data_IF_648836401913
#
_entry.id   IF_648836401913
#
_cell.length_a   1.000
_cell.length_b   1.000
_cell.length_c   1.000
_cell.angle_alpha   90.00
_cell.angle_beta   90.00
_cell.angle_gamma   90.00
#
_symmetry.space_group_name_H-M   'P 1'
#
loop_
_entity.id
_entity.type
_entity.pdbx_description
1 polymer ?
#
# COMPACT_ATOMS: atom_id res chain seq x y z
N UNK A 1 -10.08 -10.24 22.92
CA UNK A 1 -11.12 -10.25 22.47
C UNK A 1 -11.55 -8.50 22.14
N UNK A 2 -11.73 -8.81 20.66
CA UNK A 2 -12.37 -7.69 19.87
C UNK A 2 -13.90 -7.82 20.65
N UNK A 3 -14.49 -6.81 21.39
CA UNK A 3 -16.02 -6.73 21.69
C UNK A 3 -16.58 -6.84 20.12
N UNK A 4 -17.52 -7.24 20.41
CA UNK A 4 -18.50 -7.28 19.23
C UNK A 4 -19.58 -6.19 17.98
N UNK A 5 -18.83 -5.03 18.58
CA UNK A 5 -19.18 -4.01 17.62
C UNK A 5 -19.21 -3.69 15.74
N UNK A 6 -20.08 -4.26 15.29
CA UNK A 6 -20.20 -4.79 13.93
C UNK A 6 -19.11 -3.19 13.07
N UNK A 7 -18.73 -2.20 13.70
CA UNK A 7 -18.19 -1.41 13.30
C UNK A 7 -16.79 -1.42 13.61
N UNK A 8 -16.08 -2.45 14.41
CA UNK A 8 -14.68 -2.22 14.68
C UNK A 8 -14.08 -3.29 13.77
N UNK A 9 -13.00 -3.09 13.12
CA UNK A 9 -12.45 -4.71 12.60
C UNK A 9 -10.77 -4.36 13.42
N UNK A 10 -10.52 -5.56 13.92
CA UNK A 10 -9.80 -6.09 14.71
C UNK A 10 -8.48 -6.72 13.76
N UNK A 11 -7.32 -6.14 13.75
CA UNK A 11 -5.91 -6.52 12.68
C UNK A 11 -4.78 -6.95 13.20
N UNK A 12 -3.90 -7.72 12.79
CA UNK A 12 -2.73 -7.62 13.62
C UNK A 12 -1.85 -6.75 12.83
N UNK A 13 -0.34 -6.30 13.53
CA UNK A 13 0.44 -5.47 12.49
C UNK A 13 1.96 -6.24 12.82
N UNK A 14 2.79 -5.69 12.25
CA UNK A 14 4.11 -6.69 12.14
C UNK A 14 5.31 -6.21 11.39
N UNK A 15 6.69 -5.72 12.02
CA UNK A 15 7.46 -5.06 11.45
C UNK A 15 8.52 -7.18 10.95
N UNK A 16 8.31 -7.42 10.00
CA UNK A 16 9.40 -8.48 9.89
C UNK A 16 9.90 -8.42 8.94
N UNK A 17 11.46 -8.00 8.50
CA UNK A 17 11.73 -7.48 7.55
C UNK A 17 13.43 -8.32 7.63
N UNK A 18 14.24 -8.02 6.82
CA UNK A 18 16.08 -9.08 6.61
C UNK A 18 16.66 -8.40 7.77
N UNK A 19 16.45 -7.23 8.37
CA UNK A 19 17.03 -6.70 9.43
C UNK A 19 17.29 -7.30 10.75
N UNK A 20 15.95 -8.52 11.04
CA UNK A 20 15.54 -8.89 12.36
C UNK A 20 16.36 -10.20 12.58
N UNK A 21 17.29 -11.01 11.13
CA UNK A 21 17.31 -12.63 10.98
C UNK A 21 17.14 -13.16 10.24
N UNK A 22 17.11 -14.83 10.25
CA UNK A 22 17.58 -15.52 9.12
C UNK A 22 15.80 -15.44 8.52
N UNK A 23 15.58 -15.96 7.44
CA UNK A 23 13.88 -15.90 7.29
C UNK A 23 12.94 -16.99 8.09
N UNK A 24 13.73 -18.06 8.13
CA UNK A 24 12.55 -19.22 8.47
C UNK A 24 11.59 -18.88 9.88
N UNK A 25 12.13 -17.92 10.85
CA UNK A 25 12.01 -17.72 11.80
C UNK A 25 10.13 -16.62 11.48
N UNK A 26 10.60 -15.79 10.60
CA UNK A 26 9.39 -14.92 10.15
C UNK A 26 8.30 -15.78 9.82
N UNK A 27 8.81 -16.01 8.41
CA UNK A 27 8.38 -17.15 7.57
C UNK A 27 7.25 -17.98 8.56
N UNK A 28 7.47 -18.36 9.72
CA UNK A 28 7.23 -19.74 10.65
C UNK A 28 5.93 -18.90 11.51
N UNK A 29 6.52 -17.65 11.95
CA UNK A 29 5.56 -16.57 12.70
C UNK A 29 4.42 -16.21 11.85
N UNK A 30 4.71 -15.97 10.14
CA UNK A 30 3.50 -15.60 9.54
C UNK A 30 2.56 -16.81 9.26
N UNK A 31 3.19 -18.16 9.25
CA UNK A 31 2.24 -19.29 9.35
C UNK A 31 1.14 -19.95 9.85
N UNK A 32 1.92 -19.14 11.27
CA UNK A 32 1.51 -19.84 12.65
C UNK A 32 0.02 -18.59 12.65
N UNK A 33 0.33 -17.53 12.04
CA UNK A 33 -0.91 -16.35 12.31
C UNK A 33 -1.58 -16.74 11.46
N UNK A 34 -1.83 -17.00 10.03
CA UNK A 34 -2.43 -17.27 8.98
C UNK A 34 -3.46 -18.56 9.69
N UNK A 35 -2.90 -19.55 10.33
CA UNK A 35 -3.53 -20.74 10.62
C UNK A 35 -4.20 -20.49 11.84
N UNK A 36 -3.97 -19.73 12.50
CA UNK A 36 -4.82 -19.54 13.69
C UNK A 36 -5.83 -18.03 13.85
N UNK A 37 -5.96 -17.79 12.38
CA UNK A 37 -6.94 -16.29 12.36
C UNK A 37 -6.98 -16.32 11.02
N UNK A 38 -8.34 -15.01 10.73
CA UNK A 38 -8.40 -15.14 9.59
C UNK A 38 -8.14 -13.67 9.63
N UNK A 39 -7.85 -12.70 10.34
CA UNK A 39 -7.82 -11.14 10.67
C UNK A 39 -6.35 -10.66 9.99
N UNK A 40 -7.13 -9.42 9.28
CA UNK A 40 -5.78 -8.53 8.43
C UNK A 40 -4.33 -8.99 9.11
N UNK A 41 -3.23 -8.84 8.66
CA UNK A 41 -2.22 -8.73 8.73
C UNK A 41 -1.26 -7.99 7.96
N UNK A 42 -0.83 -6.84 8.56
CA UNK A 42 -0.24 -5.73 7.95
C UNK A 42 1.23 -5.63 8.24
N UNK A 43 1.99 -5.94 6.99
CA UNK A 43 3.73 -6.24 7.41
C UNK A 43 4.00 -4.88 7.09
N UNK A 44 4.82 -4.04 8.11
CA UNK A 44 5.66 -3.14 7.99
C UNK A 44 6.48 -3.08 8.02
N UNK A 45 7.39 -3.81 7.16
CA UNK A 45 8.59 -4.05 7.14
C UNK A 45 9.75 -3.50 5.87
N UNK A 46 10.77 -3.40 6.52
CA UNK A 46 11.54 -3.36 4.90
C UNK A 46 11.81 -4.18 3.51
N UNK A 47 12.67 -4.11 2.53
CA UNK A 47 12.90 -4.43 1.74
C UNK A 47 14.33 -4.40 1.84
N UNK A 48 15.06 -4.38 3.07
CA UNK A 48 16.59 -4.20 3.56
C UNK A 48 17.69 -5.01 2.51
N UNK A 49 18.82 -4.83 2.07
CA UNK A 49 19.41 -5.72 0.79
C UNK A 49 18.44 -5.99 -0.32
N UNK A 50 17.57 -6.10 -0.20
CA UNK A 50 17.18 -6.80 -1.95
C UNK A 50 17.61 -5.66 -3.31
N UNK A 51 17.54 -6.50 -4.15
CA UNK A 51 17.70 -5.94 -5.41
C UNK A 51 16.98 -4.22 -5.74
N UNK A 52 17.82 -3.64 -6.25
CA UNK A 52 16.79 -2.75 -6.91
C UNK A 52 16.48 -1.72 -8.00
N UNK A 53 16.60 -3.37 -8.67
CA UNK A 53 16.69 -3.32 -10.39
C UNK A 53 16.30 -4.62 -10.77
N UNK A 54 15.65 -5.36 -12.05
CA UNK A 54 15.33 -6.37 -12.10
C UNK A 54 16.62 -6.94 -12.54
N UNK A 55 16.29 -8.01 -11.83
CA UNK A 55 17.67 -9.37 -12.23
C UNK A 55 17.29 -10.57 -11.92
N UNK A 56 18.29 -11.14 -12.02
CA UNK A 56 18.44 -13.25 -11.79
C UNK A 56 18.42 -12.79 -9.67
N UNK A 57 19.44 -12.21 -9.47
CA UNK A 57 19.73 -12.17 -7.97
C UNK A 57 18.48 -11.76 -7.45
N UNK A 58 18.31 -12.52 -6.50
CA UNK A 58 17.20 -12.12 -5.41
C UNK A 58 17.38 -12.30 -4.03
N UNK A 59 18.32 -12.17 -3.94
CA UNK A 59 19.37 -12.31 -2.42
C UNK A 59 18.79 -10.61 -1.89
N UNK A 60 18.68 -10.72 -0.59
CA UNK A 60 18.42 -9.86 -0.08
C UNK A 60 19.65 -9.79 1.52
N UNK A 61 19.32 -9.16 2.51
CA UNK A 61 20.22 -9.22 3.46
C UNK A 61 19.67 -10.40 4.53
N UNK A 62 20.65 -11.00 5.80
CA UNK A 62 20.61 -11.89 6.54
C UNK A 62 20.23 -13.16 5.62
N UNK A 63 20.54 -13.70 4.13
CA UNK A 63 20.28 -14.80 3.89
C UNK A 63 18.71 -14.71 3.52
N UNK A 64 17.82 -14.25 3.36
CA UNK A 64 16.76 -13.38 3.02
C UNK A 64 16.67 -13.35 1.45
N UNK A 65 15.33 -13.77 0.72
CA UNK A 65 15.33 -14.04 -0.58
C UNK A 65 14.23 -12.79 -1.04
N UNK A 66 14.24 -12.03 -1.92
CA UNK A 66 12.69 -11.60 -2.26
C UNK A 66 11.15 -12.54 -2.54
N UNK A 67 11.59 -13.38 -2.98
CA UNK A 67 10.65 -14.41 -2.04
C UNK A 67 10.10 -14.56 -0.97
N UNK A 68 10.65 -14.44 0.07
CA UNK A 68 10.85 -14.73 1.23
C UNK A 68 9.87 -12.96 1.81
N UNK A 69 10.11 -12.20 1.33
CA UNK A 69 9.80 -10.86 1.78
C UNK A 69 8.35 -10.66 1.61
N UNK A 70 8.42 -11.01 0.05
CA UNK A 70 6.80 -11.70 -0.47
C UNK A 70 6.29 -12.78 0.40
N UNK A 71 6.71 -13.60 0.72
CA UNK A 71 6.59 -14.41 1.53
C UNK A 71 5.25 -14.07 3.12
N UNK A 72 5.86 -12.87 3.84
CA UNK A 72 5.77 -12.34 5.02
C UNK A 72 4.66 -11.01 4.43
N UNK A 73 4.74 -10.69 3.34
CA UNK A 73 3.85 -9.07 2.76
C UNK A 73 2.74 -9.67 2.57
N UNK A 74 2.73 -10.52 1.88
CA UNK A 74 1.32 -11.18 0.68
C UNK A 74 1.43 -12.54 0.93
N UNK A 75 1.93 -13.31 0.78
CA UNK A 75 2.13 -14.61 -0.46
C UNK A 75 1.27 -15.98 0.49
N UNK A 76 2.07 -15.66 2.17
CA UNK A 76 1.32 -16.67 3.36
C UNK A 76 -0.02 -17.01 3.36
N UNK A 77 -1.02 -15.87 2.66
CA UNK A 77 -2.42 -16.07 2.77
C UNK A 77 -3.13 -14.80 2.38
N UNK A 78 -4.37 -14.91 2.35
CA UNK A 78 -5.04 -13.98 1.40
C UNK A 78 -5.51 -12.56 1.91
N UNK A 79 -5.15 -12.50 3.39
CA UNK A 79 -5.48 -11.44 4.16
C UNK A 79 -4.15 -10.60 4.89
N UNK A 80 -3.00 -11.19 4.11
CA UNK A 80 -1.53 -9.96 4.23
C UNK A 80 -1.92 -8.89 3.43
N UNK A 81 -1.46 -7.90 3.98
CA UNK A 81 -1.06 -6.95 3.24
C UNK A 81 0.27 -5.96 3.38
N UNK A 82 0.87 -5.56 2.27
CA UNK A 82 2.33 -5.14 2.63
C UNK A 82 1.85 -3.62 2.96
N UNK A 83 2.67 -2.86 3.99
CA UNK A 83 2.88 -1.30 4.16
C UNK A 83 4.22 -0.99 3.62
N UNK A 84 5.05 -0.70 3.07
CA UNK A 84 6.88 -0.83 2.93
C UNK A 84 7.03 0.67 3.26
N UNK A 85 8.08 0.15 4.17
CA UNK A 85 8.96 1.05 5.00
C UNK A 85 9.73 1.99 3.53
N UNK A 86 9.55 3.25 3.21
CA UNK A 86 9.81 4.63 2.48
C UNK A 86 10.33 5.37 3.83
N UNK A 87 11.60 5.37 4.24
CA UNK A 87 11.84 6.14 5.41
C UNK A 87 13.44 7.06 4.90
N UNK A 88 13.69 6.75 3.30
CA UNK A 88 14.48 7.72 3.31
C UNK A 88 14.68 8.67 1.68
N UNK A 89 15.54 9.55 1.53
CA UNK A 89 15.40 10.44 0.38
C UNK A 89 16.34 9.70 -1.19
N UNK A 90 16.81 8.78 -0.82
CA UNK A 90 17.44 8.10 -1.74
C UNK A 90 17.04 7.42 -2.72
N UNK A 91 15.29 6.91 -2.71
CA UNK A 91 14.82 6.25 -3.35
C UNK A 91 14.92 4.28 -3.61
N UNK A 92 16.24 4.21 -2.81
CA UNK A 92 16.04 2.46 -2.85
C UNK A 92 15.27 1.93 -2.44
N UNK A 93 14.84 1.85 -1.14
CA UNK A 93 13.24 1.18 -0.66
C UNK A 93 12.38 1.46 -1.61
N UNK A 94 12.44 2.12 -2.30
CA UNK A 94 10.66 2.71 -3.28
C UNK A 94 11.90 1.66 -4.58
N UNK A 95 12.54 1.46 -4.95
CA UNK A 95 13.33 0.74 -5.94
C UNK A 95 12.91 -0.59 -5.63
N UNK A 96 13.46 -1.63 -4.60
CA UNK A 96 13.23 -2.37 -3.97
C UNK A 96 11.67 -3.03 -4.48
N UNK A 97 11.03 -2.29 -3.48
CA UNK A 97 9.55 -2.69 -3.41
C UNK A 97 9.18 -2.78 -4.83
N UNK A 98 9.32 -2.04 -5.95
CA UNK A 98 9.10 -1.43 -7.21
C UNK A 98 9.56 -3.08 -7.46
N UNK A 99 10.68 -3.84 -7.01
CA UNK A 99 11.32 -5.23 -7.85
C UNK A 99 10.36 -6.43 -7.50
N UNK A 100 10.50 -6.22 -5.98
CA UNK A 100 9.35 -6.88 -5.11
C UNK A 100 8.15 -7.18 -5.80
N UNK A 101 7.41 -6.24 -6.23
CA UNK A 101 6.16 -6.17 -6.83
C UNK A 101 5.92 -6.40 -8.07
N UNK A 102 6.93 -6.09 -8.89
CA UNK A 102 7.36 -6.69 -10.41
C UNK A 102 7.51 -8.29 -10.07
N UNK A 103 8.29 -8.75 -9.58
CA UNK A 103 8.46 -9.97 -9.23
C UNK A 103 6.97 -11.38 -8.59
N UNK A 104 6.33 -10.76 -7.63
CA UNK A 104 4.62 -11.02 -7.62
C UNK A 104 4.44 -10.97 -8.83
N UNK A 105 3.74 -10.11 -9.50
CA UNK A 105 3.40 -10.01 -10.27
C UNK A 105 3.81 -11.46 -12.07
N UNK A 106 4.79 -11.53 -11.94
CA UNK A 106 6.08 -12.56 -12.49
C UNK A 106 5.46 -14.15 -11.29
N UNK A 107 5.09 -14.38 -10.56
CA UNK A 107 4.71 -15.23 -9.90
C UNK A 107 3.11 -15.61 -9.81
N UNK A 108 2.66 -14.43 -10.74
CA UNK A 108 1.10 -14.43 -10.52
C UNK A 108 0.29 -14.29 -9.28
N UNK A 109 1.26 -14.22 -8.29
CA UNK A 109 0.66 -13.40 -6.85
C UNK A 109 0.66 -12.05 -6.46
N UNK A 110 -0.28 -11.05 -6.48
CA UNK A 110 -0.04 -10.00 -6.86
C UNK A 110 0.54 -9.37 -5.40
N UNK A 111 1.33 -8.34 -5.12
CA UNK A 111 1.73 -7.65 -3.99
C UNK A 111 0.52 -6.54 -3.61
N UNK A 112 -0.20 -6.87 -2.87
CA UNK A 112 -1.20 -5.71 -2.29
C UNK A 112 -0.20 -4.77 -1.41
N UNK A 113 0.08 -3.23 -2.01
CA UNK A 113 0.40 -2.27 -1.32
C UNK A 113 -0.83 -1.37 -0.83
N UNK A 114 -1.04 -1.37 0.41
CA UNK A 114 -2.20 -1.39 0.85
C UNK A 114 -2.58 0.43 1.78
N UNK A 115 -0.70 0.50 1.97
CA UNK A 115 0.26 1.74 2.81
C UNK A 115 0.99 1.77 2.39
N UNK A 116 1.98 2.82 2.82
CA UNK A 116 3.23 3.18 3.33
C UNK A 116 3.58 3.46 4.41
N UNK A 117 4.55 3.42 4.83
CA UNK A 117 4.80 3.96 6.02
C UNK A 117 5.98 5.04 6.45
N UNK A 118 6.33 6.19 7.03
CA UNK A 118 7.29 6.75 6.77
C UNK A 118 7.75 7.16 8.31
N UNK A 119 8.63 7.60 8.84
CA UNK A 119 8.91 7.60 10.41
C UNK A 119 9.46 9.35 10.86
N UNK A 120 9.29 9.78 9.79
CA UNK A 120 9.71 11.19 9.67
C UNK A 120 9.26 11.76 11.66
N UNK A 121 8.22 11.65 11.73
CA UNK A 121 7.15 12.62 12.67
C UNK A 121 7.92 11.70 14.26
N UNK A 122 8.27 10.35 13.84
CA UNK A 122 8.70 9.27 15.13
C UNK A 122 10.33 9.52 15.28
N UNK A 123 11.29 10.58 13.98
CA UNK A 123 12.27 10.39 14.54
C UNK A 123 12.68 12.21 14.97
N UNK A 124 11.64 12.92 14.91
CA UNK A 124 11.79 14.18 15.95
C UNK A 124 11.80 13.96 17.28
N UNK A 125 11.74 13.10 17.74
CA UNK A 125 10.70 12.55 19.19
C UNK A 125 12.03 11.89 19.77
N UNK A 126 13.18 11.13 18.90
CA UNK A 126 14.24 10.90 19.20
C UNK A 126 15.54 11.87 19.46
N UNK A 127 16.21 11.33 20.71
CA UNK A 127 17.51 12.41 20.78
C UNK A 127 18.29 11.96 19.63
N UNK A 128 18.88 13.27 19.25
CA UNK A 128 19.50 13.37 17.55
C UNK A 128 18.76 13.07 16.50
N UNK A 129 17.43 13.26 16.24
CA UNK A 129 16.93 13.01 15.20
C UNK A 129 17.24 11.95 14.02
N UNK A 130 16.66 11.84 12.80
CA UNK A 130 16.50 10.93 11.60
C UNK A 130 17.60 11.63 11.00
N UNK A 131 18.46 11.97 10.61
CA UNK A 131 19.38 12.90 9.44
C UNK A 131 19.50 12.04 7.93
N UNK A 132 19.01 11.10 7.80
CA UNK A 132 18.92 10.21 6.56
C UNK A 132 17.17 9.73 6.40
N UNK A 133 16.78 10.30 7.63
CA UNK A 133 14.45 9.94 6.75
C UNK A 133 14.07 10.88 7.42
N UNK A 134 14.42 12.17 6.30
CA UNK A 134 13.26 13.35 6.57
C UNK A 134 12.74 13.50 5.14
N UNK A 135 11.87 12.29 5.13
CA UNK A 135 11.13 12.37 3.85
C UNK A 135 10.00 12.22 4.28
N UNK A 136 9.12 13.27 3.89
CA UNK A 136 7.70 13.49 4.11
C UNK A 136 6.52 12.04 3.77
N UNK A 137 5.31 12.18 3.98
CA UNK A 137 4.48 10.37 3.44
C UNK A 137 4.51 11.46 2.53
N UNK A 138 4.04 11.90 1.58
CA UNK A 138 3.48 12.44 0.43
C UNK A 138 4.80 12.27 -0.33
N UNK A 139 6.03 12.75 -0.40
CA UNK A 139 7.22 12.67 -0.75
C UNK A 139 7.37 10.92 -1.36
N UNK A 140 7.56 10.20 -0.26
CA UNK A 140 7.40 8.55 0.04
C UNK A 140 6.66 8.33 -0.75
N UNK A 141 5.25 8.14 -0.66
CA UNK A 141 4.51 7.74 -1.53
C UNK A 141 4.64 8.64 -3.17
N UNK A 142 4.79 9.79 -3.65
CA UNK A 142 5.23 9.81 -4.76
C UNK A 142 6.58 9.13 -5.53
N UNK A 143 7.78 9.32 -4.30
CA UNK A 143 8.67 8.24 -5.00
C UNK A 143 8.58 6.58 -5.45
N UNK A 144 7.79 5.91 -4.32
CA UNK A 144 7.31 4.66 -4.52
C UNK A 144 6.61 4.55 -5.99
N UNK A 145 5.62 5.59 -6.29
CA UNK A 145 5.40 5.65 -7.44
C UNK A 145 5.70 5.65 -8.75
N UNK A 146 6.72 6.74 -8.43
CA UNK A 146 7.77 6.67 -10.00
C UNK A 146 8.27 5.60 -10.26
N UNK A 147 8.98 4.70 -8.99
CA UNK A 147 9.56 3.73 -8.97
C UNK A 147 8.95 2.68 -9.52
N UNK A 148 7.48 2.19 -9.07
CA UNK A 148 6.38 1.18 -9.52
C UNK A 148 6.12 1.54 -11.17
N UNK A 149 5.87 2.80 -11.48
CA UNK A 149 5.75 3.33 -13.36
C UNK A 149 7.11 3.49 -13.76
N UNK A 150 8.33 3.17 -13.00
CA UNK A 150 9.39 3.17 -13.91
C UNK A 150 9.05 1.59 -14.61
N UNK A 151 8.95 0.56 -13.74
CA UNK A 151 8.48 -0.79 -14.21
C UNK A 151 7.59 -1.03 -14.83
N UNK A 152 7.36 -1.60 -16.34
CA UNK A 152 6.15 -1.58 -17.04
C UNK A 152 5.15 -2.29 -17.02
N UNK A 153 5.18 -3.22 -16.44
CA UNK A 153 4.55 -4.89 -15.65
C UNK A 153 4.00 -3.90 -14.16
N UNK A 154 4.25 -3.09 -13.20
CA UNK A 154 4.07 -2.26 -11.86
C UNK A 154 3.22 -1.05 -12.58
N UNK A 155 3.93 -0.05 -13.87
CA UNK A 155 2.70 0.76 -13.83
C UNK A 155 1.37 0.93 -13.73
N UNK A 156 0.69 2.08 -12.95
CA UNK A 156 -0.52 1.69 -12.73
C UNK A 156 -1.24 0.97 -11.75
N UNK A 157 0.03 0.14 -10.64
CA UNK A 157 -0.42 -0.59 -9.74
C UNK A 157 -1.37 -0.02 -8.55
N UNK A 158 -2.30 -0.13 -7.73
CA UNK A 158 -2.39 0.18 -7.06
C UNK A 158 -1.69 0.59 -5.66
N UNK A 159 -1.68 1.90 -5.66
CA UNK A 159 -1.08 2.31 -4.04
C UNK A 159 -1.53 2.82 -3.31
N UNK A 160 -1.38 2.87 -1.98
CA UNK A 160 -2.57 3.44 -0.28
C UNK A 160 -2.21 4.41 -0.33
N UNK A 161 -2.92 4.61 0.86
CA UNK A 161 -2.35 6.14 1.36
C UNK A 161 -0.93 6.17 2.03
N UNK A 162 -0.27 7.25 2.14
CA UNK A 162 0.99 7.33 3.34
C UNK A 162 0.72 7.35 4.46
N UNK A 163 1.63 6.97 5.62
CA UNK A 163 1.37 6.59 7.11
C UNK A 163 2.73 7.33 7.84
N UNK A 164 2.60 8.47 8.06
CA UNK A 164 3.67 8.62 9.41
C UNK A 164 3.43 8.28 10.91
N UNK A 165 5.00 7.10 11.19
CA UNK A 165 4.78 6.75 12.22
C UNK A 165 4.63 7.77 13.19
N UNK A 166 4.26 7.65 14.84
CA UNK A 166 4.75 8.51 15.43
C UNK A 166 5.08 7.57 16.69
N UNK A 167 5.81 7.98 17.92
CA UNK A 167 6.23 7.44 19.23
C UNK A 167 4.47 7.95 19.57
N UNK A 168 3.67 6.98 20.31
CA UNK A 168 3.03 7.72 21.68
C UNK A 168 1.21 7.83 20.57
N UNK A 169 0.55 9.07 21.29
CA UNK A 169 -1.09 8.64 20.91
C UNK A 169 -1.01 9.49 19.27
N UNK A 170 -0.35 10.26 18.83
CA UNK A 170 -1.06 10.86 17.65
C UNK A 170 -0.12 10.10 16.26
N UNK A 171 -1.20 8.81 15.95
CA UNK A 171 -0.27 8.47 14.61
C UNK A 171 -1.13 9.47 13.36
N UNK A 172 -0.04 10.03 12.62
CA UNK A 172 -0.47 10.61 11.80
C UNK A 172 -0.62 9.92 10.35
N UNK A 173 -2.29 9.65 10.30
CA UNK A 173 -2.17 9.11 8.88
C UNK A 173 -2.56 10.61 8.21
N UNK A 174 -1.81 10.39 7.02
CA UNK A 174 -1.91 11.51 6.54
C UNK A 174 -2.80 11.56 5.10
N UNK A 175 -4.08 11.88 5.66
CA UNK A 175 -5.53 12.12 4.43
C UNK A 175 -4.87 12.43 3.20
N UNK A 176 -5.02 11.80 2.15
CA UNK A 176 -4.38 12.82 1.22
C UNK A 176 -5.72 14.41 0.99
N UNK A 177 -4.67 15.55 0.74
CA UNK A 177 -5.87 16.67 -0.20
C UNK A 177 -6.80 15.99 -1.04
N UNK A 178 -8.07 15.81 -0.76
CA UNK A 178 -9.13 15.65 -1.56
C UNK A 178 -8.86 15.83 -2.68
N UNK A 179 -8.65 15.27 -3.87
CA UNK A 179 -8.57 15.70 -5.39
C UNK A 179 -10.18 15.82 -5.67
N UNK A 180 -10.35 17.32 -5.43
CA UNK A 180 -11.77 17.70 -6.15
C UNK A 180 -11.56 17.51 -7.57
N UNK A 181 -12.03 16.20 -8.25
CA UNK A 181 -12.44 15.97 -9.05
C UNK A 181 -13.55 16.69 -9.17
N UNK A 182 -13.98 17.85 -9.89
CA UNK A 182 -15.50 19.09 -10.06
C UNK A 182 -15.97 18.00 -11.64
N UNK A 183 -16.92 16.83 -11.18
CA UNK A 183 -17.86 16.42 -12.04
C UNK A 183 -18.79 17.03 -12.14
N UNK A 184 -18.52 17.94 -13.03
CA UNK A 184 -19.26 19.12 -13.73
C UNK A 184 -20.20 17.98 -14.79
N UNK A 185 -21.29 17.73 -13.58
CA UNK A 185 -22.57 17.00 -14.32
C UNK A 185 -23.04 17.68 -15.16
N UNK A 186 -22.78 17.61 -16.31
CA UNK A 186 -23.49 18.63 -17.11
C UNK A 186 -24.82 17.91 -17.59
N UNK A 187 -26.03 18.28 -16.75
CA UNK A 187 -27.36 18.01 -17.09
C UNK A 187 -27.45 18.01 -18.18
N UNK A 188 -27.98 16.91 -19.44
CA UNK A 188 -28.57 17.40 -20.56
C UNK A 188 -29.64 18.13 -20.50
N UNK A 189 -30.22 18.79 -21.41
CA UNK A 189 -31.47 20.03 -21.41
C UNK A 189 -32.77 19.10 -21.98
N UNK A 190 -33.68 18.62 -20.86
CA UNK A 190 -34.53 18.03 -21.28
C UNK A 190 -35.67 18.61 -22.57
N UNK A 191 -35.51 17.83 -23.23
CA UNK A 191 -36.26 18.22 -24.69
C UNK A 191 -37.81 17.92 -24.18
N UNK A 192 -38.66 19.04 -23.87
CA UNK A 192 -39.87 19.27 -23.54
C UNK A 192 -40.29 18.84 -25.29
N UNK A 193 -40.94 17.70 -25.31
CA UNK A 193 -41.87 17.38 -26.37
C UNK A 193 -43.62 18.37 -26.14
N UNK A 194 -43.60 19.06 -27.02
CA UNK A 194 -44.95 19.68 -27.05
C UNK A 194 -45.95 18.65 -27.91
N UNK A 195 -47.01 18.25 -27.56
CA UNK A 195 -48.10 17.29 -28.45
C UNK A 195 -48.67 18.41 -28.57
N UNK A 196 -49.05 18.39 -30.43
CA UNK A 196 -50.12 19.26 -30.82
C UNK A 196 -51.97 18.86 -31.01
N UNK A 197 -52.60 19.78 -30.23
CA UNK A 197 -53.94 19.52 -30.16
C UNK A 197 -54.42 18.75 -31.37
N UNK A 198 -55.04 17.35 -31.15
CA UNK A 198 -55.85 16.55 -32.21
C UNK A 198 -57.55 17.37 -32.24
N UNK A 199 -57.75 18.00 -33.62
CA UNK A 199 -58.90 18.76 -33.84
C UNK A 199 -59.71 17.61 -34.52
N UNK A 200 -60.98 17.22 -34.13
CA UNK A 200 -61.73 16.10 -33.95
C UNK A 200 -63.17 17.19 -34.99
N UNK A 201 -62.92 16.59 -36.09
CA UNK A 201 -63.82 17.09 -37.33
C UNK A 201 -65.21 16.23 -36.89
N UNK A 202 -66.46 16.50 -36.29
CA UNK A 202 -67.74 15.96 -37.16
C UNK A 202 -69.09 16.34 -37.66
N UNK A 203 -68.86 15.22 -38.81
CA UNK A 203 -69.75 15.81 -39.57
C UNK A 203 -71.27 15.71 -39.30
N UNK A 204 -71.90 16.58 -39.84
CA UNK A 204 -73.28 16.37 -39.99
C UNK A 204 -73.95 15.56 -40.81
#
# INVERSE_FOLDING_TARGET
QAESDPRTVVSGSVDLEPGWGPPGQARGWVDGYVRTTNARLWNFGSADGCPQSISSDLTCNNGWTIDDVLWVSAHAGPNIYAMPQIHTKSGALSKQWAVLAARALEMKMPLRLAALTVQTAACTQVRGGCPTTGISAWDAWAQLRRALDAIPATAGMPLGAPMDIRWGWANGFVIPPATTTSTTTTVAPTTTTTVAPTTTTTST
#
